data_IF_243422367106
#
_entry.id   IF_243422367106
#
_cell.length_a   1.000
_cell.length_b   1.000
_cell.length_c   1.000
_cell.angle_alpha   90.00
_cell.angle_beta   90.00
_cell.angle_gamma   90.00
#
_symmetry.space_group_name_H-M   'P 1'
#
loop_
_entity.id
_entity.type
_entity.pdbx_description
1 polymer ?
#
# COMPACT_ATOMS: atom_id res chain seq x y z
N UNK A 1 -4.14 -0.71 16.68
CA UNK A 1 -4.62 0.22 15.19
C UNK A 1 -3.99 -0.65 14.25
N UNK A 2 -4.71 -1.80 13.49
CA UNK A 2 -4.16 -2.96 12.29
C UNK A 2 -5.43 -2.31 10.85
N UNK A 3 -3.76 -2.56 10.25
CA UNK A 3 -4.57 -2.19 9.10
C UNK A 3 -5.03 -3.55 8.39
N UNK A 4 -5.95 -3.84 7.57
CA UNK A 4 -6.90 -5.31 7.24
C UNK A 4 -6.92 -4.99 5.91
N UNK A 5 -6.82 -4.52 4.96
CA UNK A 5 -7.10 -4.19 3.64
C UNK A 5 -6.96 -2.58 3.47
N UNK A 6 -5.92 -2.56 2.18
CA UNK A 6 -5.09 -1.21 1.38
C UNK A 6 -6.15 -1.35 -0.05
N UNK A 7 -6.92 -0.40 -0.52
CA UNK A 7 -7.87 -0.72 -1.72
C UNK A 7 -7.63 1.17 -2.47
N UNK A 8 -7.02 1.32 -3.73
CA UNK A 8 -6.89 2.70 -3.70
C UNK A 8 -7.26 2.22 -5.57
N UNK A 9 -7.55 3.83 -6.65
CA UNK A 9 -7.52 3.69 -7.41
C UNK A 9 -6.44 4.44 -8.32
N UNK A 10 -5.73 4.45 -9.63
CA UNK A 10 -5.27 5.57 -10.06
C UNK A 10 -4.11 5.73 -9.30
N UNK A 11 -3.37 5.63 -8.32
CA UNK A 11 -2.43 6.02 -7.79
C UNK A 11 -0.75 6.05 -7.75
N UNK A 12 -0.26 7.64 -8.80
CA UNK A 12 0.76 7.32 -9.17
C UNK A 12 1.16 6.51 -10.88
N UNK A 13 2.10 5.86 -10.01
CA UNK A 13 2.70 4.83 -10.92
C UNK A 13 1.86 3.47 -10.62
N UNK A 14 0.66 3.25 -10.22
CA UNK A 14 0.13 2.03 -10.18
C UNK A 14 -1.35 2.44 -10.79
N UNK A 15 -1.49 2.31 -12.36
CA UNK A 15 -2.68 2.95 -12.97
C UNK A 15 -3.84 1.55 -12.67
N UNK A 16 -5.25 1.98 -12.73
CA UNK A 16 -6.37 0.94 -12.54
C UNK A 16 -6.62 0.72 -10.68
N UNK A 17 -7.41 -0.54 -10.60
CA UNK A 17 -8.02 -0.22 -9.06
C UNK A 17 -7.07 -1.80 -8.89
N UNK A 18 -6.57 -1.43 -7.28
CA UNK A 18 -5.74 -2.52 -6.66
C UNK A 18 -6.17 -2.66 -5.39
N UNK A 19 -6.51 -3.87 -4.71
CA UNK A 19 -6.65 -4.56 -3.52
C UNK A 19 -5.23 -5.17 -2.73
N UNK A 20 -5.10 -4.97 -1.36
CA UNK A 20 -4.50 -5.94 -1.21
C UNK A 20 -5.10 -5.58 0.79
N UNK A 21 -5.33 -7.41 0.68
CA UNK A 21 -5.83 -8.33 1.67
C UNK A 21 -4.87 -8.73 2.54
N UNK A 22 -4.52 -8.15 3.47
CA UNK A 22 -3.55 -8.22 5.04
C UNK A 22 -4.34 -9.32 5.86
N UNK A 23 -5.40 -9.59 5.43
CA UNK A 23 -5.88 -11.02 6.36
C UNK A 23 -5.70 -12.32 5.34
N UNK A 24 -5.02 -11.88 4.75
CA UNK A 24 -5.10 -13.54 4.02
C UNK A 24 -3.64 -14.32 4.44
N UNK A 25 -4.04 -14.96 4.38
CA UNK A 25 -3.06 -16.47 5.23
C UNK A 25 -1.65 -15.86 5.25
N UNK A 26 -1.16 -15.88 3.49
CA UNK A 26 -0.15 -15.38 3.07
C UNK A 26 0.57 -14.50 3.87
N UNK A 27 -0.25 -13.36 4.36
CA UNK A 27 0.79 -12.63 5.66
C UNK A 27 0.24 -12.27 6.96
N UNK A 28 -1.22 -13.37 7.11
CA UNK A 28 -1.19 -13.48 8.51
C UNK A 28 -0.47 -14.72 9.49
N UNK A 29 0.35 -15.66 8.54
CA UNK A 29 0.91 -17.10 9.35
C UNK A 29 2.51 -16.22 10.38
N UNK A 30 3.17 -15.30 9.44
CA UNK A 30 4.44 -14.85 9.98
C UNK A 30 4.63 -13.17 10.42
N UNK A 31 3.26 -12.95 10.09
CA UNK A 31 3.31 -11.18 10.40
C UNK A 31 4.49 -10.44 9.92
N UNK A 32 5.40 -10.55 9.20
CA UNK A 32 6.31 -9.93 8.08
C UNK A 32 6.35 -10.45 7.31
N UNK A 33 6.24 -9.21 5.89
CA UNK A 33 6.23 -9.47 4.74
C UNK A 33 7.07 -8.10 4.09
N UNK A 34 7.79 -8.90 2.98
CA UNK A 34 8.00 -7.62 1.85
C UNK A 34 7.60 -6.46 0.50
N UNK A 35 7.56 -6.15 0.30
CA UNK A 35 7.40 -5.39 -1.01
C UNK A 35 8.51 -4.92 -1.99
N UNK A 36 8.79 -5.67 -2.69
CA UNK A 36 10.35 -5.70 -3.49
C UNK A 36 9.67 -5.40 -5.38
N UNK A 37 10.95 -4.92 -6.01
CA UNK A 37 10.57 -4.54 -7.41
C UNK A 37 11.70 -3.38 -7.61
N UNK A 38 11.92 -2.88 -8.67
CA UNK A 38 12.45 -2.30 -9.46
C UNK A 38 12.29 -0.61 -8.87
N UNK A 39 12.96 0.33 -9.04
CA UNK A 39 12.94 1.45 -9.05
C UNK A 39 11.42 2.35 -9.89
N UNK A 40 10.43 2.89 -9.42
CA UNK A 40 9.44 3.30 -10.12
C UNK A 40 8.19 2.51 -9.85
N UNK A 41 8.40 1.56 -9.65
CA UNK A 41 7.54 0.37 -9.69
C UNK A 41 6.41 0.32 -8.62
N UNK A 42 6.37 1.34 -8.04
CA UNK A 42 5.22 2.01 -6.87
C UNK A 42 5.00 1.12 -6.02
N UNK A 43 5.96 0.84 -5.20
CA UNK A 43 6.44 0.21 -3.76
C UNK A 43 6.04 1.07 -2.97
N UNK A 44 6.71 2.18 -2.74
CA UNK A 44 6.36 3.40 -1.68
C UNK A 44 4.76 3.98 -2.36
N UNK A 45 4.27 4.06 -3.33
CA UNK A 45 3.14 4.35 -3.48
C UNK A 45 1.93 3.80 -2.96
N UNK A 46 1.91 2.70 -2.54
CA UNK A 46 1.71 1.57 -1.49
C UNK A 46 1.56 2.04 -0.23
N UNK A 47 2.66 2.62 0.37
CA UNK A 47 2.56 3.22 1.70
C UNK A 47 1.86 4.76 1.75
N UNK A 48 1.93 5.56 0.85
CA UNK A 48 0.99 6.51 0.28
C UNK A 48 -0.08 6.35 0.36
N UNK A 49 -1.00 5.22 0.19
CA UNK A 49 -2.13 5.36 -0.54
C UNK A 49 -2.67 5.19 1.46
N UNK A 50 -1.89 4.39 2.09
CA UNK A 50 -2.30 4.10 3.50
C UNK A 50 -2.11 5.97 4.21
N UNK A 51 -0.83 6.81 4.21
CA UNK A 51 -1.21 7.83 4.87
C UNK A 51 -1.94 8.87 4.39
N UNK A 52 -1.97 8.61 2.91
CA UNK A 52 -3.34 10.04 2.42
C UNK A 52 -4.80 9.11 2.61
N UNK A 53 -5.02 7.92 2.63
CA UNK A 53 -6.13 7.71 3.60
C UNK A 53 -6.77 7.68 4.57
N UNK A 54 -6.00 7.92 5.79
CA UNK A 54 -5.87 8.39 7.26
C UNK A 54 -5.65 9.22 7.61
N UNK A 55 -4.91 9.96 6.46
CA UNK A 55 -4.28 11.38 6.96
C UNK A 55 -4.46 12.79 6.28
N UNK A 56 -4.91 12.23 4.91
CA UNK A 56 -5.07 13.51 3.90
C UNK A 56 -3.72 13.56 3.21
N UNK A 57 -2.52 13.24 3.70
CA UNK A 57 -1.39 13.84 3.00
C UNK A 57 -0.33 12.58 2.74
N UNK A 58 0.45 12.80 1.70
CA UNK A 58 1.76 11.97 1.82
C UNK A 58 3.36 12.41 2.40
N UNK A 59 3.93 11.67 2.94
CA UNK A 59 5.14 12.15 3.46
C UNK A 59 5.97 12.97 1.83
N UNK A 60 6.03 12.48 1.03
CA UNK A 60 6.65 13.03 -0.61
C UNK A 60 5.93 14.13 -0.92
N UNK A 61 4.81 14.80 -0.25
CA UNK A 61 3.77 15.58 -0.84
C UNK A 61 3.98 16.86 -0.31
N UNK A 62 5.23 17.10 0.54
CA UNK A 62 4.97 18.43 1.71
C UNK A 62 5.00 19.88 0.69
#
# INVERSE_FOLDING_TARGET
MRIEKIRFLNLNSLVGEWEIDLTHPAFASDGIFAITGPTGAGKTTILDAICLALYGRTPRLN
#
